data_IF_052096630849
#
_entry.id   IF_052096630849
#
_cell.length_a   1.000
_cell.length_b   1.000
_cell.length_c   1.000
_cell.angle_alpha   90.00
_cell.angle_beta   90.00
_cell.angle_gamma   90.00
#
_symmetry.space_group_name_H-M   'P 1'
#
loop_
_entity.id
_entity.type
_entity.pdbx_description
1 polymer ?
#
# COMPACT_ATOMS: atom_id res chain seq x y z
N UNK A 1 23.58 34.59 19.28
CA UNK A 1 24.42 34.46 17.74
C UNK A 1 24.26 33.50 16.87
N UNK A 2 24.42 32.08 17.44
CA UNK A 2 23.92 30.68 16.45
C UNK A 2 22.54 30.99 15.70
N UNK A 3 21.78 31.25 16.98
CA UNK A 3 20.19 31.33 16.35
C UNK A 3 19.98 32.17 14.93
N UNK A 4 20.59 33.43 15.46
CA UNK A 4 20.29 34.32 14.06
C UNK A 4 21.32 34.40 12.85
N UNK A 5 21.88 33.78 12.53
CA UNK A 5 22.90 33.22 11.54
C UNK A 5 22.60 32.15 10.73
N UNK A 6 21.19 31.21 11.15
CA UNK A 6 20.51 30.51 10.54
C UNK A 6 19.35 30.80 9.33
N UNK A 7 19.36 32.52 9.25
CA UNK A 7 18.52 32.22 8.17
C UNK A 7 18.72 34.10 7.24
N UNK A 8 20.05 33.63 7.15
CA UNK A 8 20.45 34.83 6.58
C UNK A 8 20.45 34.77 4.86
N UNK A 9 19.96 35.21 4.18
CA UNK A 9 19.87 35.07 2.46
C UNK A 9 21.53 36.12 2.13
N UNK A 10 21.37 36.05 0.48
CA UNK A 10 22.89 36.31 0.15
C UNK A 10 23.46 37.67 0.36
N UNK A 11 22.42 38.60 0.24
CA UNK A 11 22.56 39.68 0.48
C UNK A 11 23.07 40.21 2.24
N UNK A 12 23.07 39.51 2.84
CA UNK A 12 22.88 39.30 4.23
C UNK A 12 24.53 38.70 4.79
N UNK A 13 24.94 37.20 4.09
CA UNK A 13 26.37 36.92 3.82
C UNK A 13 27.49 38.20 2.92
N UNK A 14 27.19 39.03 2.34
CA UNK A 14 27.86 39.75 2.01
C UNK A 14 27.84 41.14 2.68
N UNK A 15 27.19 41.25 3.08
CA UNK A 15 27.18 42.60 4.81
C UNK A 15 27.93 42.01 5.67
N UNK A 16 28.18 40.52 6.14
CA UNK A 16 29.06 40.66 7.34
C UNK A 16 30.25 39.86 6.74
N UNK A 17 30.77 39.65 5.67
CA UNK A 17 31.71 39.57 5.00
C UNK A 17 32.44 40.98 4.74
N UNK A 18 31.88 41.89 4.28
CA UNK A 18 32.05 43.69 4.14
C UNK A 18 32.53 44.32 5.27
N UNK A 19 31.97 44.35 6.71
CA UNK A 19 32.25 43.93 7.90
C UNK A 19 32.89 43.71 8.57
N UNK A 20 33.22 42.23 8.70
CA UNK A 20 34.58 41.68 9.06
C UNK A 20 36.18 42.05 8.14
N UNK A 21 35.84 42.29 7.14
CA UNK A 21 36.70 42.73 6.51
C UNK A 21 37.44 44.34 7.05
N UNK A 22 36.67 44.66 7.48
CA UNK A 22 37.32 46.43 8.20
C UNK A 22 37.50 45.56 9.55
N UNK A 23 37.92 44.57 9.92
CA UNK A 23 38.72 44.02 11.05
C UNK A 23 39.79 43.69 11.17
N UNK A 24 39.90 42.15 10.51
CA UNK A 24 40.66 41.58 10.51
C UNK A 24 40.77 40.72 8.53
N UNK A 25 41.55 39.95 7.92
CA UNK A 25 41.55 39.17 6.87
C UNK A 25 41.49 38.03 7.94
N UNK A 26 41.85 37.64 8.33
CA UNK A 26 41.28 36.33 9.08
C UNK A 26 40.16 35.31 9.66
N UNK A 27 39.26 36.85 10.07
CA UNK A 27 37.86 36.82 10.41
C UNK A 27 37.06 36.51 9.09
N UNK A 28 37.56 37.08 7.83
CA UNK A 28 36.68 37.05 6.73
C UNK A 28 37.26 35.67 6.78
N UNK A 29 38.44 34.60 5.76
CA UNK A 29 38.20 33.63 5.77
C UNK A 29 37.86 32.40 6.88
N UNK A 30 37.71 32.82 8.21
CA UNK A 30 36.91 32.19 8.65
C UNK A 30 35.31 32.14 9.01
N UNK A 31 34.79 33.03 8.35
CA UNK A 31 33.39 33.46 7.46
C UNK A 31 33.36 32.68 6.03
N UNK A 32 33.91 33.04 5.24
CA UNK A 32 33.78 32.16 3.73
C UNK A 32 33.67 30.77 4.19
N UNK A 33 34.40 29.83 4.69
CA UNK A 33 34.59 28.70 5.13
C UNK A 33 33.60 28.08 5.92
N UNK A 34 33.21 29.11 7.01
CA UNK A 34 31.79 28.62 7.33
C UNK A 34 31.01 28.55 6.17
N UNK A 35 30.64 29.60 5.65
CA UNK A 35 29.15 29.53 4.79
C UNK A 35 29.45 28.78 3.33
N UNK A 36 30.94 28.29 3.11
CA UNK A 36 31.49 26.89 2.15
C UNK A 36 31.28 25.71 3.04
N UNK A 37 31.25 25.78 4.11
CA UNK A 37 30.85 24.49 4.71
C UNK A 37 29.32 24.27 4.57
N UNK A 38 28.51 25.43 4.72
CA UNK A 38 27.12 25.29 5.13
C UNK A 38 26.28 25.26 3.82
N UNK A 39 27.03 25.63 2.35
CA UNK A 39 26.96 25.95 1.48
C UNK A 39 27.05 23.91 0.91
N UNK A 40 28.22 23.44 0.98
CA UNK A 40 28.12 21.93 0.66
C UNK A 40 27.85 20.95 1.55
N UNK A 41 27.09 21.43 2.55
CA UNK A 41 26.21 20.71 3.66
C UNK A 41 25.35 20.51 2.69
N UNK A 42 24.45 22.02 2.85
CA UNK A 42 23.44 21.85 1.89
C UNK A 42 22.85 21.24 0.54
N UNK A 43 23.87 21.18 -0.28
CA UNK A 43 24.13 20.37 -1.46
C UNK A 43 24.21 19.39 -1.25
N UNK A 44 25.03 18.44 -0.09
CA UNK A 44 24.98 16.90 0.25
C UNK A 44 24.10 16.33 0.54
N UNK A 45 22.60 17.01 1.36
CA UNK A 45 21.63 17.32 1.70
C UNK A 45 20.22 17.22 0.67
N UNK A 46 20.62 18.01 -0.07
CA UNK A 46 19.74 18.35 -1.40
C UNK A 46 19.82 16.32 -2.38
N UNK A 47 21.24 16.55 -2.19
CA UNK A 47 21.85 14.90 -3.16
C UNK A 47 21.28 13.77 -2.38
N UNK A 48 21.19 14.14 -1.19
CA UNK A 48 20.94 12.61 -0.32
C UNK A 48 19.20 12.65 -0.45
N UNK A 49 18.29 13.80 -0.39
CA UNK A 49 16.95 13.86 -0.78
C UNK A 49 16.25 13.68 -2.04
N UNK A 50 17.41 13.57 -3.08
CA UNK A 50 17.01 13.35 -4.65
C UNK A 50 17.20 11.62 -4.98
N UNK A 51 18.12 11.21 -4.66
CA UNK A 51 18.69 9.80 -4.00
C UNK A 51 17.49 9.22 -3.51
N UNK A 52 17.35 9.63 -2.09
CA UNK A 52 16.00 9.06 -1.56
C UNK A 52 14.94 8.87 -2.07
N UNK A 53 14.36 10.25 -3.02
CA UNK A 53 13.16 10.54 -3.85
C UNK A 53 13.53 9.37 -4.61
N UNK A 54 14.21 8.88 -6.01
CA UNK A 54 14.24 8.11 -6.56
C UNK A 54 14.54 6.47 -6.41
N UNK A 55 14.72 6.63 -4.57
CA UNK A 55 14.66 4.99 -4.18
C UNK A 55 13.20 4.88 -4.11
N UNK A 56 12.44 5.47 -3.37
CA UNK A 56 11.20 5.48 -3.34
C UNK A 56 10.19 4.94 -4.50
N UNK A 57 10.18 6.05 -5.34
CA UNK A 57 10.04 5.64 -7.01
C UNK A 57 10.14 3.94 -7.25
N UNK A 58 11.62 4.10 -7.32
CA UNK A 58 11.80 2.69 -7.51
C UNK A 58 11.03 1.34 -6.73
N UNK A 59 11.26 1.45 -5.51
CA UNK A 59 10.71 0.56 -4.69
C UNK A 59 9.11 0.71 -4.71
N UNK A 60 7.76 1.70 -4.93
CA UNK A 60 6.69 2.14 -5.88
C UNK A 60 6.27 0.44 -6.61
N UNK A 61 7.16 1.43 -7.70
CA UNK A 61 7.01 0.47 -9.10
C UNK A 61 7.32 -1.17 -8.92
N UNK A 62 8.17 -1.41 -8.02
CA UNK A 62 7.95 -3.19 -7.59
C UNK A 62 6.96 -3.10 -6.40
N UNK A 63 6.50 -2.45 -5.89
CA UNK A 63 5.10 -2.55 -5.11
C UNK A 63 4.13 -2.86 -6.30
N UNK A 64 4.05 -1.70 -7.18
CA UNK A 64 2.95 -1.99 -8.72
C UNK A 64 3.15 -3.16 -8.74
N UNK A 65 4.34 -3.89 -9.51
CA UNK A 65 4.73 -4.95 -10.03
C UNK A 65 4.02 -6.52 -9.15
N UNK A 66 4.33 -5.94 -7.57
CA UNK A 66 4.08 -6.94 -6.60
C UNK A 66 2.06 -7.19 -7.21
N UNK A 67 1.77 -5.89 -6.97
CA UNK A 67 -0.18 -5.84 -7.13
C UNK A 67 -0.74 -5.99 -8.16
N UNK A 68 0.01 -6.11 -9.55
CA UNK A 68 -0.15 -6.76 -10.67
C UNK A 68 -0.23 -7.84 -10.64
N UNK A 69 0.75 -8.46 -9.77
CA UNK A 69 0.66 -10.30 -9.62
C UNK A 69 -0.66 -10.77 -9.00
N UNK A 70 -1.10 -10.00 -8.00
CA UNK A 70 -1.89 -10.62 -7.28
C UNK A 70 -3.02 -10.27 -7.82
N UNK A 71 -3.21 -9.08 -8.18
CA UNK A 71 -4.55 -8.56 -9.20
C UNK A 71 -4.82 -9.62 -10.32
N UNK A 72 -3.67 -10.16 -11.27
CA UNK A 72 -3.85 -10.74 -12.37
C UNK A 72 -4.00 -12.26 -11.78
N UNK A 73 -4.93 -13.27 -11.49
CA UNK A 73 -5.63 -14.63 -11.41
C UNK A 73 -5.74 -14.93 -12.84
N UNK A 74 -4.51 -15.37 -14.07
CA UNK A 74 -4.88 -15.83 -14.86
C UNK A 74 -5.19 -17.32 -14.24
N UNK A 75 -6.26 -18.07 -15.33
CA UNK A 75 -6.73 -19.15 -14.55
C UNK A 75 -5.25 -20.27 -15.57
N UNK A 76 -4.55 -19.70 -16.47
CA UNK A 76 -3.89 -20.77 -17.47
C UNK A 76 -2.19 -20.60 -16.86
N UNK A 77 -1.82 -20.07 -16.09
CA UNK A 77 -0.71 -20.07 -15.32
C UNK A 77 -0.51 -21.37 -14.21
N UNK A 78 0.75 -21.79 -14.49
CA UNK A 78 0.86 -22.93 -13.68
C UNK A 78 1.07 -22.36 -11.94
N UNK A 79 0.03 -22.62 -11.00
CA UNK A 79 0.15 -22.09 -9.48
C UNK A 79 1.45 -22.19 -9.20
N UNK A 80 2.37 -22.61 -9.64
CA UNK A 80 4.02 -22.50 -8.94
C UNK A 80 4.73 -21.59 -9.94
N UNK A 81 4.31 -21.15 -11.01
CA UNK A 81 4.84 -20.19 -11.94
C UNK A 81 4.45 -18.81 -11.14
N UNK A 82 3.42 -18.41 -10.67
CA UNK A 82 2.69 -17.51 -10.08
C UNK A 82 3.21 -16.77 -8.79
N UNK A 83 3.38 -18.01 -8.23
CA UNK A 83 3.72 -18.14 -6.50
C UNK A 83 5.32 -17.86 -6.79
N UNK A 84 6.07 -18.68 -7.65
CA UNK A 84 7.73 -17.86 -7.91
C UNK A 84 7.54 -16.50 -7.99
N UNK A 85 6.59 -15.95 -8.86
CA UNK A 85 7.21 -14.38 -9.74
C UNK A 85 6.51 -13.71 -8.40
N UNK A 86 5.27 -14.08 -7.30
CA UNK A 86 5.42 -13.32 -6.49
C UNK A 86 6.47 -13.18 -5.15
N UNK A 87 7.15 -15.01 -5.10
CA UNK A 87 8.32 -14.52 -3.97
C UNK A 87 9.27 -13.87 -4.63
N UNK A 88 9.21 -13.95 -6.05
CA UNK A 88 10.87 -12.68 -6.62
C UNK A 88 10.85 -11.21 -5.95
N UNK A 89 8.66 -10.83 -6.47
CA UNK A 89 8.76 -9.41 -6.66
C UNK A 89 8.91 -9.23 -4.99
N UNK A 90 8.24 -9.62 -4.15
CA UNK A 90 8.07 -9.96 -2.31
C UNK A 90 9.78 -9.66 -2.22
N UNK A 91 10.98 -10.22 -2.48
CA UNK A 91 12.18 -10.29 -2.03
C UNK A 91 12.86 -8.78 -2.57
N UNK A 92 12.41 -8.15 -4.21
CA UNK A 92 12.54 -7.58 -4.84
C UNK A 92 11.75 -5.95 -4.12
N UNK A 93 10.69 -6.15 -3.68
CA UNK A 93 10.78 -4.77 -3.06
C UNK A 93 11.35 -4.39 -1.24
N UNK A 94 11.07 -5.49 -0.69
CA UNK A 94 12.08 -5.70 0.54
C UNK A 94 13.33 -5.25 0.44
N UNK A 95 14.65 -5.74 -0.27
CA UNK A 95 15.59 -5.12 -0.78
C UNK A 95 15.28 -3.13 -0.97
N UNK A 96 14.79 -3.32 -1.84
CA UNK A 96 14.21 -1.62 -2.51
C UNK A 96 14.07 -1.03 -0.79
N UNK A 97 12.79 -1.57 0.02
CA UNK A 97 12.54 -0.69 1.21
C UNK A 97 13.69 -0.70 1.97
N UNK A 98 14.92 -1.78 2.27
CA UNK A 98 15.86 -1.29 2.95
C UNK A 98 17.12 -0.42 2.31
N UNK A 99 17.12 -0.18 0.77
CA UNK A 99 17.68 0.77 0.47
C UNK A 99 16.99 2.32 0.58
N UNK A 100 15.74 2.57 0.44
CA UNK A 100 15.26 3.83 1.03
C UNK A 100 15.37 3.74 2.23
N UNK A 101 15.36 3.06 3.57
CA UNK A 101 15.50 3.10 4.85
C UNK A 101 16.83 3.97 5.06
N UNK A 102 17.97 3.27 4.36
CA UNK A 102 19.12 3.51 4.84
C UNK A 102 19.94 4.87 4.22
N UNK A 103 19.13 5.58 2.54
CA UNK A 103 19.22 6.44 2.21
C UNK A 103 17.67 7.90 2.20
N UNK A 104 17.79 7.31 3.85
CA UNK A 104 16.51 8.20 3.52
C UNK A 104 17.11 9.77 4.57
N UNK A 105 16.72 10.95 4.68
CA UNK A 105 17.43 12.15 5.01
C UNK A 105 17.76 12.11 6.20
N UNK A 106 17.00 11.96 7.22
CA UNK A 106 17.26 11.62 8.55
C UNK A 106 17.29 10.25 9.15
N UNK A 107 18.44 10.16 9.30
CA UNK A 107 18.33 8.91 10.26
C UNK A 107 18.36 8.61 11.41
N UNK A 108 17.81 9.48 12.21
CA UNK A 108 17.78 9.27 13.41
C UNK A 108 16.13 9.27 13.77
N UNK A 109 15.22 8.51 12.59
CA UNK A 109 14.23 8.32 12.37
C UNK A 109 13.90 6.75 13.02
N UNK A 110 14.73 6.17 13.30
CA UNK A 110 14.69 5.20 14.31
C UNK A 110 14.25 5.45 16.06
N UNK A 111 14.82 6.67 15.90
CA UNK A 111 14.05 6.94 17.35
C UNK A 111 12.84 7.57 17.63
N UNK A 112 12.21 7.99 16.22
CA UNK A 112 10.66 7.74 16.01
C UNK A 112 9.96 6.95 15.54
N UNK A 113 8.85 6.65 16.38
CA UNK A 113 7.64 5.52 16.22
C UNK A 113 7.28 5.08 15.52
N UNK A 114 7.34 3.81 14.93
CA UNK A 114 6.71 2.98 13.91
C UNK A 114 5.43 2.98 14.25
N UNK A 115 3.95 2.92 13.37
CA UNK A 115 3.31 2.83 13.55
C UNK A 115 2.69 1.41 13.84
N UNK A 116 2.80 0.73 14.78
CA UNK A 116 2.37 -0.49 15.20
C UNK A 116 1.02 -1.27 15.48
N UNK A 117 0.03 -0.36 14.68
CA UNK A 117 -1.14 -0.79 14.36
C UNK A 117 -1.39 -1.32 13.12
N UNK A 118 -2.22 -2.84 13.19
CA UNK A 118 -2.57 -2.84 11.80
C UNK A 118 -3.94 -2.19 11.54
N UNK A 119 -4.80 -1.59 12.02
CA UNK A 119 -5.63 -1.01 11.06
C UNK A 119 -4.83 0.16 10.46
N UNK A 120 -5.29 -0.23 9.11
CA UNK A 120 -5.04 1.03 8.03
C UNK A 120 -5.81 2.30 8.73
N UNK A 121 -7.32 2.05 9.18
CA UNK A 121 -8.12 3.31 9.23
C UNK A 121 -7.91 4.42 10.56
N UNK A 122 -6.91 3.22 11.92
CA UNK A 122 -6.76 4.52 12.54
C UNK A 122 -5.23 5.28 12.02
N UNK A 123 -4.50 4.26 11.25
CA UNK A 123 -3.41 5.05 9.97
C UNK A 123 -3.54 5.99 9.64
N UNK A 124 -4.65 6.12 8.77
CA UNK A 124 -5.28 7.27 8.17
C UNK A 124 -5.69 8.65 9.19
N UNK A 125 -6.44 8.35 9.91
CA UNK A 125 -6.69 9.40 11.10
C UNK A 125 -5.67 10.39 11.39
N UNK A 126 -4.29 9.54 11.84
CA UNK A 126 -3.27 9.90 12.44
C UNK A 126 -2.58 10.64 11.36
N UNK A 127 -2.57 10.06 10.70
CA UNK A 127 -1.95 11.29 9.29
C UNK A 127 -2.23 12.21 8.91
N UNK A 128 -3.74 12.37 9.09
CA UNK A 128 -4.77 13.34 8.90
C UNK A 128 -4.81 14.26 9.74
N UNK A 129 -4.75 13.89 11.08
CA UNK A 129 -4.18 14.72 12.34
C UNK A 129 -2.86 15.23 12.68
N UNK A 130 -1.75 14.81 11.57
CA UNK A 130 -0.42 15.18 11.95
C UNK A 130 0.52 14.34 13.11
N UNK A 131 -0.07 12.82 13.21
CA UNK A 131 0.29 12.37 15.03
C UNK A 131 1.32 11.56 14.29
N UNK A 132 0.93 11.31 12.90
CA UNK A 132 2.52 9.82 12.61
C UNK A 132 3.36 10.50 12.36
N UNK A 133 4.96 10.41 13.00
CA UNK A 133 6.07 10.73 12.87
C UNK A 133 6.50 10.00 12.03
N UNK A 134 7.18 10.85 10.78
CA UNK A 134 7.71 10.13 9.72
C UNK A 134 6.48 9.91 8.70
N UNK A 135 5.32 10.21 7.84
CA UNK A 135 4.68 9.63 7.38
C UNK A 135 5.20 8.61 6.24
N UNK A 136 5.99 8.79 5.14
CA UNK A 136 6.54 8.35 4.16
C UNK A 136 7.27 6.97 4.65
N UNK A 137 7.63 6.85 5.85
CA UNK A 137 8.74 5.55 6.45
C UNK A 137 7.33 4.48 6.82
N UNK A 138 6.48 5.24 7.35
CA UNK A 138 5.36 4.71 8.21
C UNK A 138 4.54 3.77 7.20
N UNK A 139 4.58 4.59 5.83
CA UNK A 139 3.77 3.95 4.77
C UNK A 139 4.38 3.27 4.19
N UNK A 140 5.62 3.10 3.91
CA UNK A 140 6.33 2.07 3.38
C UNK A 140 6.66 0.72 4.32
N UNK A 141 6.98 0.75 5.56
CA UNK A 141 6.28 -0.11 6.58
C UNK A 141 5.48 -0.81 6.28
N UNK A 142 4.31 -0.21 6.27
CA UNK A 142 2.99 -0.74 6.55
C UNK A 142 3.14 -1.58 4.89
N UNK A 143 2.62 -0.91 4.40
CA UNK A 143 3.40 -1.32 2.67
C UNK A 143 4.03 -3.14 2.75
N UNK A 144 5.17 -2.83 3.24
CA UNK A 144 5.98 -3.95 3.27
C UNK A 144 5.39 -5.10 4.30
N UNK A 145 4.76 -4.95 5.50
CA UNK A 145 4.22 -5.66 6.23
C UNK A 145 2.51 -6.11 5.65
N UNK A 146 2.07 -5.37 5.01
CA UNK A 146 0.90 -6.26 4.29
C UNK A 146 1.60 -6.89 2.69
N UNK A 147 2.35 -6.62 2.21
CA UNK A 147 3.26 -7.68 1.34
C UNK A 147 3.60 -8.85 1.99
N UNK A 148 4.05 -8.59 3.77
CA UNK A 148 4.90 -9.74 3.93
C UNK A 148 3.93 -10.93 4.51
N UNK A 149 2.65 -10.77 4.78
CA UNK A 149 1.82 -11.16 5.31
C UNK A 149 1.37 -12.27 3.92
N UNK A 150 1.21 -13.70 4.75
CA UNK A 150 0.93 -15.10 4.09
C UNK A 150 -0.41 -14.91 3.61
N UNK A 151 -1.41 -13.69 3.57
CA UNK A 151 -2.66 -13.81 2.96
C UNK A 151 -2.81 -12.96 1.95
N UNK A 152 -2.81 -13.62 0.58
CA UNK A 152 -2.20 -12.60 -0.65
C UNK A 152 -3.21 -11.73 -1.19
N UNK A 153 -4.88 -12.45 -1.19
CA UNK A 153 -6.32 -11.69 -1.52
C UNK A 153 -6.34 -11.02 -0.12
N UNK A 154 -5.78 -11.21 0.64
CA UNK A 154 -7.16 -10.24 1.91
C UNK A 154 -6.21 -8.77 1.66
N UNK A 155 -4.98 -8.45 1.42
CA UNK A 155 -4.70 -6.99 1.73
C UNK A 155 -4.23 -6.12 0.08
N UNK A 156 -5.01 -6.39 -0.89
CA UNK A 156 -5.27 -6.11 -2.31
C UNK A 156 -5.76 -4.75 -1.89
N UNK A 157 -7.02 -4.56 -1.23
CA UNK A 157 -7.27 -3.27 -0.95
C UNK A 157 -6.42 -2.06 -0.30
N UNK A 158 -5.74 -3.02 0.63
CA UNK A 158 -4.87 -2.10 1.81
C UNK A 158 -3.74 -1.31 0.70
N UNK A 159 -3.33 -2.89 -0.06
CA UNK A 159 -2.17 -2.03 -0.92
C UNK A 159 -2.29 -0.94 -1.97
N UNK A 160 -3.28 -1.07 -2.86
CA UNK A 160 -3.55 -0.46 -3.54
C UNK A 160 -3.59 0.87 -3.28
N UNK A 161 -4.72 1.12 -1.92
CA UNK A 161 -4.45 2.62 -1.59
C UNK A 161 -3.55 3.07 -0.70
N UNK A 162 -2.47 1.92 -0.07
CA UNK A 162 -1.41 2.51 0.05
C UNK A 162 -0.86 3.38 -0.70
N UNK A 163 -0.60 2.39 -1.87
CA UNK A 163 0.25 2.82 -3.29
C UNK A 163 -0.14 4.49 -3.60
N UNK A 164 -1.61 4.42 -3.69
CA UNK A 164 -2.38 5.75 -4.06
C UNK A 164 -1.95 6.88 -3.72
N UNK A 165 -1.80 6.66 -1.72
CA UNK A 165 -1.20 7.54 -1.32
C UNK A 165 0.11 8.54 -0.86
N UNK A 166 0.95 7.28 -1.25
CA UNK A 166 2.44 7.29 -1.06
C UNK A 166 3.15 8.10 -2.04
N UNK A 167 2.74 8.36 -3.12
CA UNK A 167 3.32 9.92 -4.19
C UNK A 167 2.79 10.88 -3.62
N UNK A 168 1.61 10.96 -2.98
CA UNK A 168 1.63 12.18 -2.58
C UNK A 168 2.31 12.90 -1.18
N UNK A 169 2.41 11.91 -0.40
CA UNK A 169 3.60 11.79 1.01
C UNK A 169 4.40 12.30 0.33
N UNK A 170 5.44 11.36 -1.02
CA UNK A 170 6.86 11.81 -1.26
C UNK A 170 6.65 13.10 -1.82
N UNK A 171 5.61 14.09 -2.57
CA UNK A 171 5.43 14.77 -3.15
C UNK A 171 5.73 15.67 -2.15
N UNK A 172 4.81 15.93 -0.89
CA UNK A 172 4.79 16.96 0.30
C UNK A 172 6.38 16.66 0.90
N UNK A 173 7.09 15.32 1.02
CA UNK A 173 8.56 15.42 1.42
C UNK A 173 9.02 16.27 0.43
N UNK A 174 9.23 15.94 -0.68
CA UNK A 174 10.35 16.65 -1.85
C UNK A 174 9.79 18.53 -1.34
N UNK A 175 9.08 18.68 -1.40
CA UNK A 175 8.80 20.38 -1.18
C UNK A 175 9.23 20.95 0.12
N UNK A 176 9.56 19.98 0.84
CA UNK A 176 9.67 20.68 2.53
C UNK A 176 10.58 19.49 3.38
N UNK A 177 11.24 20.51 3.95
CA UNK A 177 12.70 19.71 4.99
C UNK A 177 12.73 19.07 6.27
N UNK A 178 10.91 18.71 6.76
CA UNK A 178 10.90 18.20 7.96
C UNK A 178 9.95 17.76 7.49
N UNK A 179 10.22 16.27 7.60
CA UNK A 179 10.05 14.84 7.89
C UNK A 179 8.94 13.86 8.27
N UNK A 180 7.96 15.04 9.26
CA UNK A 180 6.48 15.11 9.80
C UNK A 180 5.58 15.46 8.64
N UNK A 181 5.87 16.16 7.77
CA UNK A 181 5.15 17.86 7.08
C UNK A 181 4.16 16.53 6.40
N UNK A 182 2.71 16.88 6.36
CA UNK A 182 1.83 16.50 5.25
C UNK A 182 1.12 17.81 4.78
N UNK A 183 0.68 18.56 3.77
CA UNK A 183 0.19 19.70 3.27
C UNK A 183 -1.16 19.13 3.16
N UNK A 184 -2.43 20.12 3.15
CA UNK A 184 -3.73 20.39 3.54
C UNK A 184 -4.24 19.44 2.37
N UNK A 185 -3.84 19.45 0.99
CA UNK A 185 -3.87 19.36 0.05
C UNK A 185 -3.60 17.73 0.01
N UNK A 186 -3.03 17.13 0.42
CA UNK A 186 -2.41 15.49 0.80
C UNK A 186 -3.17 15.15 1.91
N UNK A 187 -4.09 15.77 3.11
CA UNK A 187 -4.48 15.48 4.19
C UNK A 187 -5.87 15.26 3.83
N UNK A 188 -6.28 16.16 2.62
CA UNK A 188 -7.98 16.16 1.78
C UNK A 188 -7.73 15.08 0.93
N UNK A 189 -6.56 14.82 0.29
CA UNK A 189 -6.78 13.12 -0.59
C UNK A 189 -7.03 12.08 0.24
N UNK A 190 -6.15 11.94 1.47
CA UNK A 190 -6.26 10.63 1.91
C UNK A 190 -7.58 10.46 2.82
N UNK A 191 -7.97 11.90 3.30
CA UNK A 191 -9.55 11.64 3.80
C UNK A 191 -10.75 10.86 2.58
N UNK A 192 -10.21 11.61 1.61
CA UNK A 192 -11.53 10.68 0.43
C UNK A 192 -10.92 9.17 0.09
N UNK A 193 -9.61 9.28 -0.11
CA UNK A 193 -9.32 7.73 0.11
C UNK A 193 -9.56 6.84 0.67
N UNK A 194 -9.45 7.28 2.17
CA UNK A 194 -9.96 6.80 3.24
C UNK A 194 -11.56 5.90 2.96
N UNK A 195 -11.94 6.89 2.84
CA UNK A 195 -13.52 6.75 2.42
C UNK A 195 -14.06 5.69 1.66
N UNK A 196 -13.32 6.07 0.29
CA UNK A 196 -13.18 4.92 -0.96
C UNK A 196 -13.01 3.51 -0.45
N UNK A 197 -11.67 3.54 0.86
CA UNK A 197 -11.43 2.34 1.29
C UNK A 197 -12.29 1.54 1.86
N UNK A 198 -12.74 2.33 3.05
CA UNK A 198 -13.73 1.81 4.20
C UNK A 198 -15.20 0.80 3.27
N UNK A 199 -15.90 2.10 1.92
CA UNK A 199 -16.52 1.18 0.75
C UNK A 199 -15.99 -0.11 0.45
N UNK A 200 -14.91 -0.16 -0.47
CA UNK A 200 -14.71 -1.01 -0.85
C UNK A 200 -14.25 -1.99 0.16
N UNK A 201 -13.95 -2.39 1.45
CA UNK A 201 -13.37 -3.09 2.63
C UNK A 201 -15.41 -3.58 2.76
N UNK A 202 -15.73 -2.70 3.18
CA UNK A 202 -17.68 -2.95 3.44
C UNK A 202 -18.01 -4.00 2.36
N UNK A 203 -18.02 -3.77 1.10
CA UNK A 203 -18.30 -4.40 0.09
C UNK A 203 -17.24 -5.84 0.10
N UNK A 204 -16.30 -5.60 0.42
CA UNK A 204 -15.41 -7.42 0.08
C UNK A 204 -15.65 -8.42 1.36
N UNK A 205 -16.13 -7.63 2.88
CA UNK A 205 -16.75 -7.96 3.59
C UNK A 205 -17.74 -8.76 3.68
N UNK A 206 -18.79 -8.63 2.72
CA UNK A 206 -19.59 -9.11 2.17
C UNK A 206 -18.80 -10.77 1.59
N UNK A 207 -18.16 -10.49 1.18
CA UNK A 207 -17.65 -11.99 0.35
C UNK A 207 -16.36 -12.86 1.26
N UNK A 208 -16.07 -11.82 2.42
CA UNK A 208 -15.27 -12.60 3.38
C UNK A 208 -15.61 -14.01 4.26
N UNK A 209 -15.19 -14.89 4.19
CA UNK A 209 -15.25 -15.85 5.07
C UNK A 209 -15.13 -15.57 6.79
N UNK A 210 -15.94 -15.65 7.52
CA UNK A 210 -15.97 -15.18 9.08
C UNK A 210 -14.86 -16.04 9.82
N UNK A 211 -14.76 -15.96 10.81
CA UNK A 211 -14.05 -16.77 11.37
C UNK A 211 -14.58 -17.63 12.67
N UNK A 212 -16.09 -17.47 13.07
CA UNK A 212 -16.88 -18.33 13.39
C UNK A 212 -17.93 -18.63 12.25
N UNK A 213 -18.14 -18.76 10.88
CA UNK A 213 -18.88 -19.09 10.51
C UNK A 213 -18.43 -20.48 9.70
N UNK A 214 -19.55 -21.17 9.21
CA UNK A 214 -18.73 -22.41 8.58
C UNK A 214 -19.15 -22.06 7.26
N UNK A 215 -18.06 -23.32 6.52
CA UNK A 215 -17.78 -23.39 5.27
C UNK A 215 -19.67 -23.61 4.42
N UNK A 216 -20.46 -23.86 4.91
CA UNK A 216 -22.04 -23.70 4.36
C UNK A 216 -22.98 -22.52 4.69
N UNK A 217 -22.81 -21.70 5.74
CA UNK A 217 -23.20 -20.49 5.96
C UNK A 217 -22.67 -19.65 5.21
N UNK A 218 -21.18 -19.76 5.08
CA UNK A 218 -20.26 -18.71 3.98
C UNK A 218 -20.98 -18.85 2.68
N UNK A 219 -21.34 -19.82 1.85
CA UNK A 219 -21.57 -19.87 0.71
C UNK A 219 -22.90 -19.13 0.79
N UNK A 220 -23.89 -19.78 1.50
CA UNK A 220 -24.95 -18.96 1.62
C UNK A 220 -25.32 -17.80 1.56
N UNK A 221 -24.64 -17.55 2.79
CA UNK A 221 -24.34 -15.39 2.45
C UNK A 221 -23.77 -14.96 1.38
N UNK A 222 -22.97 -15.45 0.66
CA UNK A 222 -22.31 -15.12 -0.25
C UNK A 222 -23.05 -15.00 -1.88
N UNK A 223 -23.60 -16.31 -1.92
CA UNK A 223 -24.12 -16.47 -3.18
C UNK A 223 -25.47 -15.95 -2.95
N UNK A 224 -25.95 -15.52 -2.06
CA UNK A 224 -27.49 -14.92 -1.81
C UNK A 224 -26.89 -13.49 -1.71
N UNK A 225 -25.57 -13.08 -1.42
CA UNK A 225 -25.36 -11.29 -2.25
C UNK A 225 -25.32 -11.37 -3.69
N UNK A 226 -24.23 -12.32 -4.34
CA UNK A 226 -24.07 -12.15 -5.68
C UNK A 226 -25.55 -12.52 -6.37
N UNK A 227 -26.26 -13.02 -6.09
CA UNK A 227 -27.72 -13.23 -6.89
C UNK A 227 -28.39 -11.95 -6.59
N UNK A 228 -28.08 -11.14 -5.60
CA UNK A 228 -28.69 -9.45 -5.97
C UNK A 228 -27.93 -8.50 -6.65
N UNK A 229 -26.64 -8.88 -7.23
CA UNK A 229 -26.20 -8.15 -8.55
C UNK A 229 -27.03 -8.79 -9.81
N UNK A 230 -27.28 -7.83 -10.36
CA UNK A 230 -28.52 -7.69 -11.81
C UNK A 230 -27.47 -8.22 -12.72
N UNK A 231 -26.01 -8.46 -12.76
CA UNK A 231 -25.47 -9.30 -13.76
C UNK A 231 -24.63 -10.70 -13.29
N UNK A 232 -25.23 -11.11 -12.41
CA UNK A 232 -24.85 -12.39 -12.26
C UNK A 232 -24.80 -13.59 -12.75
N UNK A 233 -23.81 -14.07 -13.68
CA UNK A 233 -24.11 -15.03 -14.84
C UNK A 233 -23.36 -16.25 -13.94
N UNK A 234 -24.44 -16.81 -13.85
CA UNK A 234 -23.88 -18.60 -13.19
C UNK A 234 -23.46 -19.14 -13.85
N UNK A 235 -23.07 -19.11 -15.43
CA UNK A 235 -22.39 -20.09 -16.08
C UNK A 235 -21.40 -20.05 -16.14
N UNK A 236 -20.09 -19.00 -15.46
CA UNK A 236 -19.16 -18.64 -14.83
C UNK A 236 -18.51 -19.61 -14.31
N UNK A 237 -19.54 -20.23 -13.20
CA UNK A 237 -19.19 -21.16 -12.25
C UNK A 237 -18.95 -22.17 -13.13
N UNK A 238 -19.12 -22.96 -14.64
CA UNK A 238 -19.02 -24.06 -15.30
C UNK A 238 -17.05 -24.49 -15.31
N UNK A 239 -16.47 -23.74 -14.65
CA UNK A 239 -15.28 -24.34 -15.07
C UNK A 239 -14.26 -24.42 -13.96
N UNK A 240 -14.93 -24.28 -12.26
CA UNK A 240 -14.32 -24.65 -10.90
C UNK A 240 -14.19 -26.29 -11.06
N UNK A 241 -13.53 -26.74 -11.29
CA UNK A 241 -13.99 -28.15 -11.22
C UNK A 241 -13.58 -29.25 -9.81
N UNK A 242 -13.82 -29.51 -9.19
CA UNK A 242 -14.23 -30.43 -7.67
C UNK A 242 -14.79 -29.88 -6.58
N UNK A 243 -15.10 -28.63 -6.55
CA UNK A 243 -15.53 -27.54 -5.66
C UNK A 243 -17.32 -26.81 -6.02
N UNK A 244 -17.66 -26.85 -7.13
CA UNK A 244 -18.80 -26.38 -7.78
C UNK A 244 -19.52 -27.41 -8.96
N UNK A 245 -20.75 -27.79 -8.72
CA UNK A 245 -21.70 -28.66 -9.57
C UNK A 245 -22.83 -28.42 -10.26
N UNK A 246 -22.60 -28.19 -11.32
CA UNK A 246 -24.49 -28.00 -11.86
C UNK A 246 -25.42 -29.49 -11.78
N UNK A 247 -24.27 -30.65 -11.54
CA UNK A 247 -25.12 -31.95 -11.09
C UNK A 247 -24.88 -32.46 -10.08
N UNK A 248 -26.04 -32.72 -9.26
CA UNK A 248 -26.12 -33.37 -8.28
C UNK A 248 -25.52 -34.79 -8.26
N UNK A 249 -24.77 -35.44 -8.79
CA UNK A 249 -24.46 -36.69 -8.74
C UNK A 249 -22.63 -36.33 -8.96
N UNK A 250 -22.30 -36.26 -7.43
CA UNK A 250 -20.82 -35.85 -6.89
C UNK A 250 -20.80 -36.67 -6.11
N UNK A 251 -19.87 -37.32 -5.80
CA UNK A 251 -18.98 -38.04 -4.91
C UNK A 251 -18.77 -37.45 -3.52
N UNK A 252 -18.64 -35.92 -3.44
CA UNK A 252 -18.39 -35.13 -2.65
C UNK A 252 -19.18 -35.57 -0.63
N UNK A 253 -18.54 -35.84 0.17
CA UNK A 253 -19.09 -36.37 1.51
C UNK A 253 -20.17 -35.00 2.04
N UNK A 254 -19.58 -34.31 2.22
CA UNK A 254 -20.09 -33.04 2.75
C UNK A 254 -20.68 -31.96 1.34
N UNK A 255 -22.06 -31.93 1.41
CA UNK A 255 -22.45 -31.00 0.31
C UNK A 255 -23.61 -30.28 0.50
N UNK A 256 -23.87 -28.97 0.01
CA UNK A 256 -25.00 -27.76 -0.17
C UNK A 256 -25.01 -27.26 -1.27
N UNK A 257 -26.91 -27.32 -1.56
CA UNK A 257 -27.76 -26.97 -2.49
C UNK A 257 -28.22 -25.82 -2.25
N UNK A 258 -27.26 -24.66 -3.06
CA UNK A 258 -28.27 -23.78 -3.83
C UNK A 258 -28.65 -23.13 -4.59
N UNK A 259 -30.07 -23.11 -4.67
CA UNK A 259 -31.23 -22.85 -5.59
C UNK A 259 -31.35 -21.01 -5.96
N UNK A 260 -31.49 -20.67 -6.94
CA UNK A 260 -31.10 -19.37 -7.42
C UNK A 260 -32.29 -18.83 -7.52
N UNK A 261 -32.74 -17.93 -7.89
CA UNK A 261 -34.40 -17.04 -8.21
C UNK A 261 -34.93 -17.57 -9.85
N UNK A 262 -33.65 -17.77 -10.50
CA UNK A 262 -34.40 -18.23 -12.10
C UNK A 262 -34.45 -19.80 -11.92
N UNK A 263 -34.29 -20.61 -11.14
CA UNK A 263 -34.35 -21.32 -10.75
C UNK A 263 -33.55 -22.88 -10.87
N UNK A 264 -31.84 -22.28 -11.61
CA UNK A 264 -31.06 -23.40 -11.36
C UNK A 264 -30.76 -23.05 -10.16
N UNK A 265 -29.76 -24.41 -9.96
CA UNK A 265 -29.22 -24.95 -8.45
C UNK A 265 -27.72 -25.30 -8.75
N UNK A 266 -26.78 -25.40 -8.17
CA UNK A 266 -25.66 -25.64 -7.93
C UNK A 266 -25.39 -26.58 -6.36
N UNK A 267 -24.37 -27.47 -6.59
CA UNK A 267 -24.11 -28.18 -5.98
C UNK A 267 -22.74 -27.71 -5.24
N UNK A 268 -22.19 -27.78 -3.98
CA UNK A 268 -21.37 -26.68 -3.59
C UNK A 268 -20.39 -27.91 -2.54
N UNK A 269 -18.99 -28.31 -2.38
CA UNK A 269 -18.13 -28.71 -1.12
C UNK A 269 -18.15 -28.31 -0.52
N UNK A 270 -18.61 -28.50 0.81
CA UNK A 270 -18.44 -28.16 2.03
C UNK A 270 -17.68 -28.65 3.09
N UNK A 271 -16.57 -30.09 2.43
CA UNK A 271 -16.45 -30.91 3.85
C UNK A 271 -14.71 -29.91 3.24
N UNK A 272 -14.74 -28.93 3.42
CA UNK A 272 -13.31 -27.92 2.34
C UNK A 272 -12.82 -27.88 3.54
N UNK A 273 -11.34 -27.05 3.68
CA UNK A 273 -11.18 -25.99 4.66
C UNK A 273 -11.40 -24.33 4.13
N UNK A 274 -11.71 -23.85 5.27
CA UNK A 274 -12.07 -22.27 5.00
C UNK A 274 -11.65 -21.47 4.05
N UNK A 275 -9.77 -22.14 4.00
CA UNK A 275 -9.28 -21.11 3.14
C UNK A 275 -9.52 -21.46 1.52
N UNK A 276 -9.32 -22.47 1.61
CA UNK A 276 -9.91 -23.13 0.32
C UNK A 276 -11.48 -22.86 -0.95
N UNK A 277 -12.20 -22.47 0.48
CA UNK A 277 -13.70 -22.01 0.04
C UNK A 277 -13.49 -20.58 -0.47
N UNK A 278 -12.83 -19.58 0.45
CA UNK A 278 -11.94 -18.23 0.66
C UNK A 278 -11.51 -18.08 -0.95
N UNK A 279 -10.35 -19.01 -1.56
CA UNK A 279 -10.62 -18.95 -3.11
C UNK A 279 -10.97 -19.20 -3.56
N UNK A 280 -12.32 -20.38 -3.50
CA UNK A 280 -13.36 -20.32 -4.40
C UNK A 280 -13.81 -19.26 -5.37
N UNK A 281 -14.45 -18.72 -4.14
CA UNK A 281 -15.50 -16.76 -4.11
C UNK A 281 -14.38 -16.16 -4.86
N UNK A 282 -13.35 -16.29 -4.35
CA UNK A 282 -12.55 -15.14 -4.95
C UNK A 282 -12.26 -14.80 -6.06
N UNK A 283 -11.95 -16.10 -7.01
CA UNK A 283 -12.02 -17.06 -8.12
C UNK A 283 -12.88 -16.58 -8.95
N UNK A 284 -14.38 -16.68 -8.21
CA UNK A 284 -16.21 -16.36 -9.01
C UNK A 284 -16.40 -15.01 -9.25
N UNK A 285 -15.93 -13.82 -8.12
CA UNK A 285 -15.85 -12.76 -8.10
C UNK A 285 -15.00 -12.00 -9.46
N UNK A 286 -13.90 -12.23 -9.00
CA UNK A 286 -12.33 -11.96 -10.45
C UNK A 286 -13.21 -12.18 -12.07
N UNK A 287 -14.13 -13.72 -12.27
CA UNK A 287 -14.68 -13.74 -13.30
C UNK A 287 -15.90 -12.96 -13.82
N UNK A 288 -16.05 -12.55 -12.31
CA UNK A 288 -17.78 -11.48 -12.92
C UNK A 288 -17.06 -9.90 -12.56
N UNK A 289 -16.12 -9.72 -12.52
CA UNK A 289 -15.54 -8.34 -12.36
C UNK A 289 -14.87 -8.14 -13.81
N UNK A 290 -14.33 -9.09 -14.62
CA UNK A 290 -13.62 -8.63 -15.61
C UNK A 290 -14.50 -8.39 -16.91
N UNK A 291 -15.83 -8.10 -16.60
CA UNK A 291 -16.33 -7.45 -17.48
C UNK A 291 -16.86 -6.41 -17.51
N UNK A 292 -16.73 -5.39 -16.38
CA UNK A 292 -17.20 -3.97 -16.10
C UNK A 292 -16.44 -3.22 -16.16
N UNK A 293 -14.72 -3.89 -16.27
CA UNK A 293 -13.61 -2.43 -16.61
C UNK A 293 -13.43 -2.08 -18.24
N UNK A 294 -14.02 -2.51 -19.08
CA UNK A 294 -14.11 -1.93 -20.32
C UNK A 294 -15.05 -1.41 -20.75
N UNK A 295 -15.12 -0.38 -20.48
CA UNK A 295 -16.04 0.70 -20.80
C UNK A 295 -15.50 2.32 -20.63
#
# INVERSE_FOLDING_TARGET
MMEFLKNIDKDSVTFWIALAALVSPGIVELIRGFFDRSRQKKEMELKRKQKCIANVITYLESVNDYLEIIDINFPSEIDDEKEKKKIISKNKSFRLKSIVLANFYEQNMWKQDIFESNSLDLYFSKLIDGKVSSPMINTIEIIQSFIDSTSDTDNYIELKTLIDILPRILSDYSFKEDTNFISRQTKDYIKNKRITYQNEKETSSDYTIKSKESVSEYYKRVFNKLEEIDKFDLNKLSGVSGRVSFSDNVSWREKEKIRFKNGKEIVLNVGIKKSEAQTLINGILLQQVIQNKQT
#
